data_IF_466749469171
#
_entry.id   IF_466749469171
#
_cell.length_a   1.000
_cell.length_b   1.000
_cell.length_c   1.000
_cell.angle_alpha   90.00
_cell.angle_beta   90.00
_cell.angle_gamma   90.00
#
_symmetry.space_group_name_H-M   'P 1'
#
loop_
_entity.id
_entity.type
_entity.pdbx_description
1 polymer ?
#
# COMPACT_ATOMS: atom_id res chain seq x y z
N UNK A 1 -7.68 -16.79 -3.46
CA UNK A 1 -8.33 -16.01 -4.61
C UNK A 1 -8.71 -14.74 -4.45
N UNK A 2 -9.70 -14.01 -3.36
CA UNK A 2 -9.88 -12.93 -3.28
C UNK A 2 -8.97 -11.80 -2.86
N UNK A 3 -7.61 -12.29 -1.86
CA UNK A 3 -6.72 -11.32 -1.96
C UNK A 3 -6.04 -10.72 -3.42
N UNK A 4 -5.29 -11.71 -4.07
CA UNK A 4 -5.01 -11.42 -5.26
C UNK A 4 -6.34 -11.00 -6.27
N UNK A 5 -6.72 -10.92 -6.04
CA UNK A 5 -8.25 -9.86 -7.05
C UNK A 5 -7.91 -8.25 -6.26
N UNK A 6 -8.18 -8.51 -5.31
CA UNK A 6 -7.87 -7.10 -4.14
C UNK A 6 -6.77 -6.67 -4.34
N UNK A 7 -5.58 -7.37 -4.23
CA UNK A 7 -4.45 -6.57 -4.45
C UNK A 7 -3.81 -6.14 -5.50
N UNK A 8 -4.19 -6.91 -6.49
CA UNK A 8 -4.47 -6.53 -8.36
C UNK A 8 -4.86 -5.45 -8.28
N UNK A 9 -6.10 -5.16 -8.03
CA UNK A 9 -7.09 -4.09 -8.02
C UNK A 9 -6.78 -2.68 -7.27
N UNK A 10 -6.48 -2.91 -6.04
CA UNK A 10 -5.33 -2.09 -5.38
C UNK A 10 -4.33 -1.09 -5.74
N UNK A 11 -3.46 -2.62 -6.58
CA UNK A 11 -2.18 -1.96 -7.22
C UNK A 11 -2.40 -0.97 -8.57
N UNK A 12 -3.77 -1.43 -8.97
CA UNK A 12 -3.61 -0.68 -10.41
C UNK A 12 -4.65 0.30 -10.28
N UNK A 13 -5.05 0.88 -9.00
CA UNK A 13 -5.73 2.15 -8.51
C UNK A 13 -4.22 3.00 -7.83
N UNK A 14 -3.35 2.57 -7.77
CA UNK A 14 -2.31 3.26 -7.24
C UNK A 14 -1.14 3.94 -8.36
N UNK A 15 -0.92 2.59 -9.52
CA UNK A 15 0.10 2.60 -10.68
C UNK A 15 -0.67 3.16 -11.42
N UNK A 16 -1.89 3.30 -11.98
CA UNK A 16 -2.22 3.82 -13.16
C UNK A 16 -2.65 5.76 -13.04
N UNK A 17 -3.09 5.75 -11.96
CA UNK A 17 -2.84 7.08 -11.34
C UNK A 17 -1.36 7.90 -11.13
N UNK A 18 -0.37 7.06 -10.69
CA UNK A 18 0.42 7.55 -10.39
C UNK A 18 1.29 7.72 -11.60
N UNK A 19 1.39 6.59 -12.95
CA UNK A 19 1.69 6.59 -14.30
C UNK A 19 0.82 7.81 -15.29
N UNK A 20 0.18 8.40 -14.99
CA UNK A 20 -1.11 9.43 -15.46
C UNK A 20 -0.18 10.85 -14.94
N UNK A 21 -0.19 11.06 -13.58
CA UNK A 21 0.14 12.45 -12.91
C UNK A 21 1.58 12.39 -12.87
N UNK A 22 2.27 12.03 -13.67
CA UNK A 22 3.63 12.06 -13.78
C UNK A 22 3.72 13.41 -14.95
N UNK A 23 2.31 13.05 -15.75
CA UNK A 23 2.36 14.41 -17.25
C UNK A 23 1.63 15.25 -16.91
N UNK A 24 0.41 15.02 -16.24
CA UNK A 24 -0.58 15.89 -16.17
C UNK A 24 -1.27 16.78 -15.21
N UNK A 25 -0.44 16.33 -13.70
CA UNK A 25 -0.50 16.30 -12.17
C UNK A 25 -1.57 15.64 -12.18
N UNK A 26 -2.08 16.06 -10.85
CA UNK A 26 -3.29 15.09 -9.99
C UNK A 26 -4.72 15.63 -10.56
N UNK A 27 -5.60 14.62 -10.88
CA UNK A 27 -6.81 15.00 -11.48
C UNK A 27 -7.57 14.14 -10.63
N UNK A 28 -9.21 14.93 -10.70
CA UNK A 28 -10.01 14.67 -10.06
C UNK A 28 -10.37 12.64 -9.85
N UNK A 29 -10.04 12.60 -11.65
CA UNK A 29 -10.35 10.86 -11.89
C UNK A 29 -9.49 10.35 -11.12
N UNK A 30 -7.70 10.76 -10.97
CA UNK A 30 -7.22 10.03 -10.53
C UNK A 30 -7.07 9.63 -9.21
N UNK A 31 -7.27 11.46 -8.31
CA UNK A 31 -7.89 11.01 -6.54
C UNK A 31 -8.91 10.03 -6.72
N UNK A 32 -9.75 10.37 -7.19
CA UNK A 32 -10.86 9.06 -7.06
C UNK A 32 -10.67 7.85 -7.12
N UNK A 33 -9.82 7.48 -7.86
CA UNK A 33 -9.33 5.86 -8.24
C UNK A 33 -7.97 6.17 -7.03
N UNK A 34 -7.08 6.67 -6.60
CA UNK A 34 -6.44 6.27 -5.40
C UNK A 34 -6.96 6.18 -4.44
N UNK A 35 -7.93 7.05 -4.28
CA UNK A 35 -8.97 7.21 -2.90
C UNK A 35 -9.23 5.66 -2.23
N UNK A 36 -9.37 4.78 -3.64
CA UNK A 36 -10.30 3.34 -2.87
C UNK A 36 -9.10 2.48 -2.67
N UNK A 37 -7.66 2.61 -3.32
CA UNK A 37 -6.51 1.61 -3.20
C UNK A 37 -6.51 1.18 -1.26
N UNK A 38 -6.35 1.94 -0.56
CA UNK A 38 -6.31 1.52 0.75
C UNK A 38 -7.41 -0.26 1.08
N UNK A 39 -8.55 0.59 1.15
CA UNK A 39 -9.67 -0.04 1.18
C UNK A 39 -9.29 -1.50 0.49
N UNK A 40 -8.95 -1.32 -1.08
CA UNK A 40 -8.85 -2.54 -2.09
C UNK A 40 -7.60 -3.45 -1.45
N UNK A 41 -6.21 -2.53 -0.70
CA UNK A 41 -4.88 -3.47 -0.58
C UNK A 41 -5.52 -4.40 1.03
N UNK A 42 -6.62 -3.86 1.72
CA UNK A 42 -6.43 -4.55 3.26
C UNK A 42 -6.87 -6.21 2.80
N UNK A 43 -7.32 -6.98 1.41
CA UNK A 43 -7.40 -8.31 1.49
C UNK A 43 -6.41 -8.71 1.10
N UNK A 44 -5.23 -7.97 0.64
CA UNK A 44 -3.87 -8.51 -0.14
C UNK A 44 -3.06 -8.92 1.36
N UNK A 45 -3.42 -7.69 2.10
CA UNK A 45 -2.08 -7.58 3.35
C UNK A 45 -2.34 -8.94 4.43
N UNK A 46 -3.69 -8.84 4.41
CA UNK A 46 -4.21 -10.89 5.12
C UNK A 46 -4.17 -11.54 4.41
N UNK A 47 -4.28 -11.73 3.64
CA UNK A 47 -3.38 -12.18 2.32
C UNK A 47 -1.81 -13.37 2.45
N UNK A 48 -0.97 -11.90 2.47
CA UNK A 48 0.43 -12.15 2.46
C UNK A 48 0.87 -12.46 3.93
N UNK A 49 0.11 -11.89 5.32
CA UNK A 49 0.33 -12.62 6.76
C UNK A 49 -0.13 -14.11 6.71
N UNK A 50 -1.29 -14.89 6.54
CA UNK A 50 -1.84 -15.91 6.66
C UNK A 50 -0.73 -16.74 5.72
N UNK A 51 -0.07 -16.57 4.49
CA UNK A 51 0.54 -17.17 3.70
C UNK A 51 2.39 -17.64 4.65
N UNK A 52 2.41 -16.49 5.38
CA UNK A 52 3.86 -16.36 5.99
C UNK A 52 3.40 -16.73 7.68
N UNK A 53 2.36 -16.51 8.68
CA UNK A 53 1.96 -16.85 9.70
C UNK A 53 3.16 -18.27 10.49
N UNK A 54 3.26 -19.49 9.47
CA UNK A 54 3.83 -20.27 10.22
C UNK A 54 5.43 -20.44 10.43
N UNK A 55 5.49 -19.27 9.66
CA UNK A 55 7.24 -19.43 10.03
C UNK A 55 7.47 -17.95 9.96
N UNK A 56 6.45 -16.99 10.54
CA UNK A 56 7.43 -15.68 11.11
C UNK A 56 7.02 -15.50 12.68
N UNK A 57 5.80 -16.00 13.36
CA UNK A 57 6.61 -16.27 14.85
C UNK A 57 5.64 -15.20 15.73
N UNK A 58 6.33 -14.84 16.79
CA UNK A 58 5.18 -13.70 17.41
C UNK A 58 5.61 -12.44 16.35
N UNK A 59 6.86 -11.96 16.09
CA UNK A 59 7.51 -10.92 15.44
C UNK A 59 6.77 -10.74 14.37
N UNK A 60 6.52 -11.84 13.32
CA UNK A 60 5.26 -11.53 12.31
C UNK A 60 3.85 -11.02 12.30
N UNK A 61 3.60 -11.43 13.44
CA UNK A 61 2.16 -11.13 14.04
C UNK A 61 2.01 -9.75 14.75
N UNK A 62 2.62 -9.60 15.46
CA UNK A 62 3.18 -7.97 15.55
C UNK A 62 3.47 -6.97 14.48
N UNK A 63 3.93 -7.72 13.52
CA UNK A 63 4.64 -6.69 12.90
C UNK A 63 3.60 -6.46 11.56
N UNK A 64 2.56 -7.14 11.38
CA UNK A 64 1.45 -7.43 10.62
C UNK A 64 -0.03 -6.66 11.16
N UNK A 65 -0.44 -6.72 13.09
CA UNK A 65 -0.91 -5.87 13.33
C UNK A 65 -0.51 -4.37 13.35
N UNK A 66 0.85 -4.56 13.42
CA UNK A 66 0.89 -2.92 13.09
C UNK A 66 0.77 -2.29 11.97
N UNK A 67 1.06 -2.94 10.83
CA UNK A 67 0.63 -2.36 9.39
C UNK A 67 -0.51 -2.39 8.95
N UNK A 68 -1.57 -3.72 9.55
CA UNK A 68 -2.86 -3.57 9.62
C UNK A 68 -3.91 -2.57 9.92
N UNK A 69 -3.09 -1.83 11.40
CA UNK A 69 -3.60 -0.82 11.96
C UNK A 69 -3.21 0.49 11.26
N UNK A 70 -2.36 0.72 11.15
CA UNK A 70 -1.41 1.91 9.88
C UNK A 70 -2.20 1.86 8.88
N UNK A 71 -2.56 0.72 7.94
CA UNK A 71 -3.31 0.81 6.66
C UNK A 71 -4.42 1.48 7.11
N UNK A 72 -5.24 1.06 8.43
CA UNK A 72 -6.66 1.50 8.73
C UNK A 72 -7.02 3.27 9.07
N UNK A 73 -5.49 4.06 9.38
CA UNK A 73 -5.56 5.19 10.13
C UNK A 73 -5.23 5.90 8.99
N UNK A 74 -3.85 5.41 7.92
CA UNK A 74 -3.61 6.41 7.25
C UNK A 74 -4.38 5.97 5.51
N UNK A 75 -4.85 5.02 5.49
CA UNK A 75 -6.01 4.51 4.41
C UNK A 75 -6.98 5.21 4.54
N UNK A 76 -7.45 5.55 5.76
CA UNK A 76 -8.54 6.64 6.04
C UNK A 76 -8.20 8.28 5.65
N UNK A 77 -6.55 8.61 6.51
CA UNK A 77 -6.75 9.77 5.75
C UNK A 77 -6.36 9.81 4.39
N UNK A 78 -5.57 8.82 3.60
CA UNK A 78 -5.47 8.91 2.28
C UNK A 78 -7.11 9.18 0.96
N UNK A 79 -7.82 8.07 1.79
CA UNK A 79 -9.10 8.56 1.26
C UNK A 79 -9.84 9.54 1.48
N UNK A 80 -9.56 10.26 2.75
CA UNK A 80 -10.35 11.81 3.04
C UNK A 80 -8.96 12.46 2.17
N UNK A 81 -8.27 12.38 2.08
CA UNK A 81 -7.46 13.24 1.49
C UNK A 81 -7.75 13.68 -0.14
N UNK A 82 -8.07 12.51 -0.51
CA UNK A 82 -8.24 12.20 -2.21
C UNK A 82 -9.56 12.28 -2.98
N UNK A 83 -10.51 11.71 -1.71
CA UNK A 83 -12.13 12.11 -2.29
C UNK A 83 -12.88 13.33 -1.53
N UNK A 84 -12.32 13.72 -0.66
CA UNK A 84 -12.62 15.16 0.15
C UNK A 84 -12.04 16.36 0.00
N UNK A 85 -10.78 16.27 0.51
CA UNK A 85 -10.17 17.08 0.38
C UNK A 85 -9.78 18.15 -1.13
N UNK A 86 -9.39 17.05 -1.84
CA UNK A 86 -9.12 17.67 -3.19
C UNK A 86 -9.97 18.26 -3.80
N UNK A 87 -11.31 17.84 -3.43
CA UNK A 87 -12.47 18.76 -4.28
C UNK A 87 -13.00 20.27 -3.65
N UNK A 88 -11.94 20.41 -2.20
CA UNK A 88 -11.98 21.68 -1.85
C UNK A 88 -11.53 22.52 -2.00
N UNK A 89 -10.27 22.03 -2.94
CA UNK A 89 -9.36 22.81 -3.44
C UNK A 89 -7.99 23.57 -2.87
N UNK A 90 -8.13 24.87 -1.71
CA UNK A 90 -7.60 24.69 -0.57
C UNK A 90 -8.11 24.74 0.96
N UNK A 91 -8.09 23.37 1.35
CA UNK A 91 -8.88 23.86 2.27
C UNK A 91 -7.44 23.79 3.57
N UNK A 92 -7.70 24.74 4.33
CA UNK A 92 -7.10 25.00 5.69
C UNK A 92 -7.15 24.04 6.88
N UNK A 93 -6.32 23.53 7.05
CA UNK A 93 -6.65 22.15 8.38
C UNK A 93 -6.12 22.98 9.68
N UNK A 94 -6.73 22.50 10.46
CA UNK A 94 -6.56 23.33 11.82
C UNK A 94 -4.98 22.43 12.34
N UNK A 95 -4.45 22.75 13.13
CA UNK A 95 -2.79 21.73 13.57
C UNK A 95 -3.25 20.25 13.96
N UNK A 96 -4.36 19.85 14.48
CA UNK A 96 -4.52 18.94 15.29
C UNK A 96 -5.02 17.59 13.99
N UNK A 97 -5.78 18.59 13.48
CA UNK A 97 -5.84 17.38 12.00
C UNK A 97 -4.82 17.18 11.01
N UNK A 98 -3.96 18.23 10.66
CA UNK A 98 -2.12 17.85 10.38
C UNK A 98 -1.53 16.88 11.35
N UNK A 99 -1.67 16.65 12.41
CA UNK A 99 -0.44 16.10 13.37
C UNK A 99 -1.42 14.88 13.32
N UNK A 100 -3.07 14.45 13.29
CA UNK A 100 -3.07 13.14 13.10
C UNK A 100 -3.16 12.65 11.31
N UNK A 101 -3.25 13.39 10.66
CA UNK A 101 -2.38 12.54 9.30
C UNK A 101 -1.41 12.41 9.21
N UNK A 102 -0.42 12.86 10.08
CA UNK A 102 1.14 13.29 10.11
C UNK A 102 1.68 11.65 11.19
N UNK A 103 0.68 11.44 12.03
CA UNK A 103 0.23 10.51 13.08
C UNK A 103 0.06 9.16 12.48
N UNK A 104 -0.99 9.30 11.47
CA UNK A 104 -1.54 8.19 10.95
C UNK A 104 -0.15 7.38 10.08
N UNK A 105 0.42 8.09 8.91
CA UNK A 105 1.26 7.73 8.33
C UNK A 105 2.68 8.00 8.82
N UNK A 106 2.84 8.20 10.07
CA UNK A 106 4.23 7.52 10.87
C UNK A 106 3.90 5.87 11.63
N UNK A 107 2.68 5.94 11.60
CA UNK A 107 1.88 4.09 12.16
C UNK A 107 2.43 3.46 11.25
N UNK A 108 1.39 4.25 9.83
CA UNK A 108 1.80 3.20 8.55
C UNK A 108 3.15 2.96 8.48
N UNK A 109 4.16 3.61 8.27
CA UNK A 109 5.47 3.41 8.04
C UNK A 109 5.99 2.58 8.70
N UNK A 110 5.99 2.44 10.21
CA UNK A 110 6.34 1.94 10.80
C UNK A 110 6.18 0.29 10.82
N UNK A 111 4.65 0.10 10.91
CA UNK A 111 4.09 -0.82 10.06
C UNK A 111 4.04 -1.85 8.95
N UNK A 112 4.87 -0.86 7.82
CA UNK A 112 5.20 -1.67 6.58
C UNK A 112 6.30 -1.90 6.58
N UNK A 113 7.27 -0.80 7.05
CA UNK A 113 8.60 -1.53 7.38
C UNK A 113 8.72 -3.09 7.84
N UNK A 114 8.30 -3.16 9.43
CA UNK A 114 8.41 -4.25 10.20
C UNK A 114 7.74 -5.33 9.43
N UNK A 115 6.42 -5.10 8.70
CA UNK A 115 5.95 -6.40 8.35
C UNK A 115 6.39 -6.40 6.92
N UNK A 116 7.35 -5.53 5.78
CA UNK A 116 8.37 -6.10 5.12
C UNK A 116 9.92 -7.05 5.70
N UNK A 117 10.43 -6.32 6.77
CA UNK A 117 11.13 -7.21 7.58
C UNK A 117 10.79 -8.41 7.85
N UNK A 118 9.71 -8.60 8.32
CA UNK A 118 8.86 -10.41 8.60
C UNK A 118 8.67 -11.28 7.18
N UNK A 119 8.36 -9.94 6.09
CA UNK A 119 8.22 -10.93 4.94
C UNK A 119 9.64 -11.48 4.65
N UNK A 120 10.66 -10.79 4.61
CA UNK A 120 12.28 -10.81 3.86
C UNK A 120 12.31 -12.21 4.65
N UNK A 121 12.54 -11.74 6.35
CA UNK A 121 12.56 -13.08 7.19
C UNK A 121 12.17 -14.44 6.70
N UNK A 122 10.85 -14.62 6.63
CA UNK A 122 10.17 -15.82 6.57
C UNK A 122 10.58 -16.45 5.11
N UNK A 123 10.67 -15.52 4.05
CA UNK A 123 11.33 -16.13 3.05
C UNK A 123 10.41 -16.67 1.76
N UNK A 124 8.86 -16.38 2.35
CA UNK A 124 8.00 -16.95 1.42
C UNK A 124 7.64 -16.26 0.40
N UNK A 125 7.43 -14.54 0.42
CA UNK A 125 7.10 -13.95 -0.52
C UNK A 125 8.31 -13.38 -1.53
N UNK A 126 8.19 -13.63 -2.98
CA UNK A 126 9.18 -12.57 -3.51
C UNK A 126 10.06 -11.54 -3.00
N UNK A 127 11.44 -11.55 -3.12
CA UNK A 127 12.45 -10.60 -2.03
C UNK A 127 11.92 -9.28 -2.75
N UNK A 128 11.99 -9.12 -4.33
CA UNK A 128 12.14 -7.56 -5.01
C UNK A 128 10.76 -7.15 -4.44
N UNK A 129 9.52 -7.60 -4.52
CA UNK A 129 8.61 -6.37 -4.74
C UNK A 129 8.24 -6.47 -2.74
N UNK A 130 8.76 -7.43 -1.67
CA UNK A 130 8.83 -6.81 -0.18
C UNK A 130 9.61 -5.72 -0.26
N UNK A 131 10.94 -5.83 -0.93
CA UNK A 131 11.51 -4.43 -0.41
C UNK A 131 11.35 -3.23 -1.57
N UNK A 132 10.67 -2.99 -2.48
CA UNK A 132 10.03 -2.70 -2.80
C UNK A 132 8.53 -1.90 -2.37
N UNK A 133 7.58 -2.80 -1.49
CA UNK A 133 6.80 -2.37 -0.71
C UNK A 133 7.01 -1.93 0.60
N UNK A 134 8.36 -2.78 1.21
CA UNK A 134 8.93 -2.06 2.49
C UNK A 134 9.38 -0.28 2.32
N UNK A 135 9.98 0.04 1.10
CA UNK A 135 10.72 0.97 0.69
C UNK A 135 9.49 2.36 0.38
N UNK A 136 8.74 1.96 -0.79
CA UNK A 136 7.85 2.84 -0.79
C UNK A 136 6.91 3.28 -0.53
N UNK A 137 5.93 2.72 -0.17
CA UNK A 137 4.92 2.79 1.25
C UNK A 137 5.38 3.71 2.20
N UNK A 138 6.12 3.35 3.06
CA UNK A 138 6.93 4.47 3.87
C UNK A 138 7.10 5.88 3.10
N UNK A 139 7.69 5.65 1.96
CA UNK A 139 7.80 7.25 1.57
C UNK A 139 6.60 7.67 1.01
N UNK A 140 5.42 6.92 0.28
CA UNK A 140 4.03 8.14 0.23
C UNK A 140 3.68 8.20 1.41
N UNK A 141 3.93 7.50 2.43
CA UNK A 141 3.33 8.39 3.79
C UNK A 141 3.67 9.38 4.18
N UNK A 142 4.77 9.67 4.62
CA UNK A 142 6.17 10.41 4.31
C UNK A 142 5.67 11.89 3.67
N UNK A 143 5.39 11.50 1.81
CA UNK A 143 5.29 12.25 0.96
C UNK A 143 4.10 12.83 0.74
N UNK A 144 2.85 12.37 1.53
CA UNK A 144 1.63 12.73 1.03
C UNK A 144 1.37 13.34 1.66
N UNK A 145 1.56 15.03 0.45
CA UNK A 145 1.58 16.34 0.48
C UNK A 145 0.60 16.54 -0.81
N UNK A 146 -0.49 17.30 -0.60
CA UNK A 146 -1.31 18.17 -1.82
C UNK A 146 -0.79 18.92 -2.34
N UNK A 147 0.09 19.55 -3.40
CA UNK A 147 -0.17 18.55 -4.30
C UNK A 147 0.83 17.62 -5.19
N UNK A 148 0.80 16.39 -5.71
CA UNK A 148 1.16 15.63 -5.78
C UNK A 148 2.52 16.12 -7.00
N UNK A 149 3.70 15.46 -6.67
CA UNK A 149 4.60 15.72 -7.61
C UNK A 149 5.14 14.71 -8.96
N UNK A 150 6.17 14.74 -9.70
CA UNK A 150 6.78 13.82 -10.21
C UNK A 150 7.36 12.97 -9.82
N UNK A 151 7.82 13.46 -8.62
CA UNK A 151 8.53 12.18 -7.27
C UNK A 151 7.44 11.17 -6.95
N UNK A 152 6.69 12.46 -6.46
CA UNK A 152 5.93 10.79 -5.73
C UNK A 152 4.89 10.27 -6.75
N UNK A 153 4.85 10.37 -7.97
CA UNK A 153 3.74 9.51 -8.67
C UNK A 153 4.94 8.27 -9.38
N UNK A 154 6.15 8.84 -9.44
CA UNK A 154 6.99 8.03 -9.40
C UNK A 154 7.14 6.68 -8.40
N UNK A 155 6.58 7.21 -7.16
CA UNK A 155 6.79 6.48 -5.94
C UNK A 155 5.34 6.09 -5.67
N UNK A 156 4.50 6.33 -6.42
CA UNK A 156 2.98 5.74 -6.67
C UNK A 156 3.40 4.69 -7.61
N UNK A 157 3.88 4.54 -8.59
CA UNK A 157 4.33 3.59 -10.01
C UNK A 157 5.33 3.06 -8.97
N UNK A 158 5.92 2.16 -7.98
CA UNK A 158 6.66 1.06 -7.51
C UNK A 158 5.79 1.08 -6.43
N UNK A 159 5.43 1.76 -5.54
CA UNK A 159 4.11 1.10 -5.06
C UNK A 159 3.23 -0.01 -5.31
N UNK A 160 2.04 0.55 -5.94
CA UNK A 160 1.19 0.28 -6.80
C UNK A 160 1.71 -1.48 -7.65
N UNK A 161 2.76 -1.02 -8.25
CA UNK A 161 3.82 -2.20 -8.88
C UNK A 161 4.25 -3.24 -7.46
N UNK A 162 4.61 -3.25 -6.81
CA UNK A 162 4.85 -3.88 -5.50
C UNK A 162 3.95 -4.52 -5.19
N UNK A 163 2.25 -4.39 -5.28
CA UNK A 163 1.38 -4.77 -4.88
C UNK A 163 0.98 -5.79 -5.81
N UNK A 164 1.04 -5.19 -7.47
CA UNK A 164 0.72 -6.10 -8.61
C UNK A 164 1.63 -7.11 -8.17
N UNK A 165 2.55 -7.26 -8.09
CA UNK A 165 3.49 -8.29 -8.08
C UNK A 165 3.19 -9.20 -6.68
N UNK A 166 3.13 -8.84 -5.50
CA UNK A 166 2.74 -9.59 -4.38
C UNK A 166 1.47 -10.22 -4.46
N UNK A 167 0.59 -9.43 -5.39
CA UNK A 167 -0.86 -9.91 -5.59
C UNK A 167 -0.69 -11.29 -6.55
N UNK A 168 -0.22 -10.84 -7.38
CA UNK A 168 0.09 -12.09 -8.49
C UNK A 168 1.27 -13.32 -7.74
N UNK A 169 1.89 -13.18 -7.43
CA UNK A 169 2.90 -14.44 -6.17
C UNK A 169 2.12 -15.07 -5.52
N UNK A 170 0.53 -14.65 -4.93
CA UNK A 170 -0.28 -15.25 -4.52
C UNK A 170 -1.30 -16.45 -4.86
N UNK A 171 -1.15 -16.59 -6.80
CA UNK A 171 -1.42 -17.48 -6.92
C UNK A 171 -0.92 -18.95 -6.60
N UNK A 172 -1.75 -20.26 -6.79
CA UNK A 172 -1.70 -21.08 -6.79
C UNK A 172 -0.55 -21.81 -7.59
N UNK A 173 0.41 -22.60 -6.92
CA UNK A 173 1.48 -23.12 -8.00
C UNK A 173 0.59 -24.05 -8.21
N UNK A 174 0.37 -24.53 -10.15
CA UNK A 174 -0.42 -25.34 -10.77
C UNK A 174 0.94 -26.72 -10.30
N UNK A 175 0.33 -27.61 -9.25
CA UNK A 175 1.00 -28.80 -9.29
C UNK A 175 1.74 -29.56 -10.54
N UNK A 176 2.62 -29.11 -11.19
CA UNK A 176 3.37 -29.85 -12.21
C UNK A 176 2.89 -31.62 -12.18
N UNK A 177 2.01 -32.04 -12.59
CA UNK A 177 2.03 -33.38 -12.28
C UNK A 177 3.12 -34.36 -12.17
N UNK A 178 3.80 -35.02 -10.92
CA UNK A 178 4.29 -35.90 -10.85
C UNK A 178 3.35 -37.55 -11.67
N UNK A 179 3.90 -37.02 -12.73
CA UNK A 179 3.77 -38.12 -13.37
C UNK A 179 5.57 -38.25 -14.66
N UNK A 180 6.73 -38.84 -13.90
CA UNK A 180 7.26 -39.07 -14.35
C UNK A 180 8.03 -40.75 -13.93
#
# INVERSE_FOLDING_TARGET
MLSRSFGLAAGLCVVAPGAVEAFTGETAATSFVVGFSPALALPLLVGLHLRQRAVSGAFGEVAYTLNLVGLGLFGGAAFTLNLVLFHLGNPVLPAVTRFAFLGSAVVFAIGAILFGVAMLRGGVHPKVPVVAYMVAFPLLAVAARLPDTPLTSVVHVIAGGSLIWLAWSMAPQRQLARTS
#
